data_IF_622457051115
#
_entry.id   IF_622457051115
#
_cell.length_a   1.000
_cell.length_b   1.000
_cell.length_c   1.000
_cell.angle_alpha   90.00
_cell.angle_beta   90.00
_cell.angle_gamma   90.00
#
_symmetry.space_group_name_H-M   'P 1'
#
loop_
_entity.id
_entity.type
_entity.pdbx_description
1 polymer ?
#
# COMPACT_ATOMS: atom_id res chain seq x y z
N UNK A 1 -8.94 0.19 18.38
CA UNK A 1 -9.34 -1.45 18.05
C UNK A 1 -10.36 -0.95 16.77
N UNK A 2 -9.56 -0.75 15.38
CA UNK A 2 -10.47 -0.50 14.32
C UNK A 2 -10.64 -1.63 13.38
N UNK A 3 -11.00 -2.64 13.40
CA UNK A 3 -10.87 -3.79 12.41
C UNK A 3 -11.93 -3.42 11.37
N UNK A 4 -12.20 -2.36 11.26
CA UNK A 4 -12.94 -2.01 9.85
C UNK A 4 -12.10 -1.66 8.94
N UNK A 5 -10.71 -1.12 8.90
CA UNK A 5 -9.94 -0.75 7.93
C UNK A 5 -9.12 -1.72 7.45
N UNK A 6 -8.45 -2.97 7.78
CA UNK A 6 -7.74 -3.99 7.20
C UNK A 6 -8.71 -5.15 6.33
N UNK A 7 -10.31 -4.78 6.52
CA UNK A 7 -11.55 -5.60 5.75
C UNK A 7 -11.32 -4.57 4.33
N UNK A 8 -11.38 -3.08 4.42
CA UNK A 8 -12.14 -2.46 3.71
C UNK A 8 -10.69 -2.53 2.85
N UNK A 9 -9.34 -2.31 3.07
CA UNK A 9 -8.35 -2.67 1.87
C UNK A 9 -8.39 -3.54 1.32
N UNK A 10 -8.69 -4.72 1.74
CA UNK A 10 -8.83 -6.10 1.31
C UNK A 10 -9.61 -6.24 0.35
N UNK A 11 -11.26 -5.56 0.34
CA UNK A 11 -11.79 -6.03 -0.51
C UNK A 11 -11.41 -4.60 -1.52
N UNK A 12 -11.14 -3.29 -1.25
CA UNK A 12 -10.60 -3.07 -2.68
C UNK A 12 -9.78 -3.43 -3.46
N UNK A 13 -8.88 -3.85 -2.61
CA UNK A 13 -7.53 -5.30 -2.88
C UNK A 13 -8.09 -5.84 -3.86
N UNK A 14 -9.18 -6.91 -3.64
CA UNK A 14 -9.57 -7.63 -4.12
C UNK A 14 -10.27 -7.46 -5.35
N UNK A 15 -11.46 -5.90 -5.18
CA UNK A 15 -11.56 -5.25 -6.64
C UNK A 15 -10.70 -5.11 -8.04
N UNK A 16 -9.66 -4.06 -7.55
CA UNK A 16 -8.57 -4.23 -7.99
C UNK A 16 -8.16 -5.30 -8.91
N UNK A 17 -7.70 -6.29 -8.48
CA UNK A 17 -7.22 -7.74 -8.73
C UNK A 17 -8.61 -7.98 -9.67
N UNK A 18 -9.24 -8.04 -9.49
CA UNK A 18 -10.54 -8.55 -10.25
C UNK A 18 -10.41 -8.11 -11.58
N UNK A 19 -10.75 -6.27 -11.42
CA UNK A 19 -10.50 -5.11 -12.48
C UNK A 19 -9.74 -5.24 -13.82
N UNK A 20 -8.31 -5.92 -12.99
CA UNK A 20 -7.26 -6.07 -13.87
C UNK A 20 -7.41 -8.01 -14.51
N UNK A 21 -7.47 -8.16 -13.94
CA UNK A 21 -8.13 -9.86 -14.34
C UNK A 21 -9.06 -10.25 -15.34
N UNK A 22 -10.19 -9.16 -15.41
CA UNK A 22 -11.19 -9.21 -16.46
C UNK A 22 -11.13 -8.31 -17.61
N UNK A 23 -9.50 -8.04 -17.87
CA UNK A 23 -9.69 -7.85 -19.51
C UNK A 23 -10.43 -6.32 -19.78
N UNK A 24 -9.30 -5.31 -18.99
CA UNK A 24 -9.51 -3.68 -19.23
C UNK A 24 -9.79 -3.43 -20.77
N UNK A 25 -11.13 -2.89 -21.09
CA UNK A 25 -11.36 -2.47 -22.29
C UNK A 25 -11.32 -1.21 -22.34
N UNK A 26 -10.68 -0.38 -23.48
CA UNK A 26 -9.62 0.96 -23.36
C UNK A 26 -11.00 1.89 -24.04
N UNK A 27 -12.52 1.87 -23.93
CA UNK A 27 -13.30 2.97 -23.95
C UNK A 27 -13.08 3.89 -22.91
N UNK A 28 -12.84 5.07 -23.69
CA UNK A 28 -12.53 6.63 -23.19
C UNK A 28 -13.08 7.11 -21.76
N UNK A 29 -14.07 6.54 -21.54
CA UNK A 29 -14.47 6.92 -19.77
C UNK A 29 -13.82 5.62 -18.97
N UNK A 30 -13.57 4.42 -18.71
CA UNK A 30 -13.35 3.42 -18.39
C UNK A 30 -11.52 3.87 -18.22
N UNK A 31 -10.85 4.16 -19.08
CA UNK A 31 -9.72 4.84 -18.91
C UNK A 31 -9.55 5.88 -17.29
N UNK A 32 -10.08 6.90 -17.75
CA UNK A 32 -9.96 7.84 -16.13
C UNK A 32 -10.40 7.21 -15.05
N UNK A 33 -11.97 6.15 -15.05
CA UNK A 33 -11.88 5.79 -13.90
C UNK A 33 -11.19 5.16 -13.34
N UNK A 34 -10.44 3.95 -14.25
CA UNK A 34 -9.09 2.99 -13.51
C UNK A 34 -8.06 3.99 -13.16
N UNK A 35 -7.89 4.74 -13.52
CA UNK A 35 -6.31 5.62 -13.12
C UNK A 35 -7.09 6.35 -11.90
N UNK A 36 -8.31 7.14 -12.18
CA UNK A 36 -8.38 7.48 -10.47
C UNK A 36 -8.33 6.39 -9.19
N UNK A 37 -9.15 5.24 -9.55
CA UNK A 37 -9.31 4.03 -8.64
C UNK A 37 -7.91 3.40 -8.25
N UNK A 38 -6.98 3.85 -9.38
CA UNK A 38 -5.73 3.09 -9.09
C UNK A 38 -4.80 4.12 -8.01
N UNK A 39 -5.00 5.40 -8.83
CA UNK A 39 -4.37 6.32 -7.55
C UNK A 39 -5.13 6.82 -6.55
N UNK A 40 -6.26 6.31 -5.99
CA UNK A 40 -6.82 6.08 -5.02
C UNK A 40 -6.30 4.95 -4.22
N UNK A 41 -6.01 3.47 -5.08
CA UNK A 41 -5.36 2.74 -4.13
C UNK A 41 -4.26 3.16 -3.75
N UNK A 42 -3.38 3.22 -4.68
CA UNK A 42 -1.66 3.33 -4.36
C UNK A 42 -1.85 4.63 -3.15
N UNK A 43 -2.93 5.15 -3.49
CA UNK A 43 -3.08 6.52 -2.02
C UNK A 43 -3.32 6.18 -0.44
N UNK A 44 -2.09 4.95 -0.44
CA UNK A 44 -1.58 4.37 1.11
C UNK A 44 -0.70 5.02 2.23
N UNK A 45 -1.27 5.28 3.47
CA UNK A 45 -0.21 5.59 4.45
C UNK A 45 0.82 4.84 4.38
N UNK A 46 2.10 5.17 4.65
CA UNK A 46 2.85 4.17 5.20
C UNK A 46 3.06 3.94 6.71
N UNK A 47 3.27 2.75 6.99
CA UNK A 47 3.01 2.20 8.25
C UNK A 47 4.49 2.05 9.11
N UNK A 48 4.61 3.12 10.35
CA UNK A 48 5.85 3.58 10.75
C UNK A 48 6.21 2.08 11.90
N UNK A 49 7.17 1.30 11.81
CA UNK A 49 7.68 0.17 12.69
C UNK A 49 8.71 0.53 13.10
N UNK A 50 9.05 0.90 14.59
CA UNK A 50 10.35 0.63 15.37
C UNK A 50 11.12 -0.74 15.36
N UNK A 51 12.50 -0.49 14.69
CA UNK A 51 13.31 -1.90 14.75
C UNK A 51 14.64 -1.72 15.91
N UNK A 52 14.57 -2.45 16.76
CA UNK A 52 15.53 -1.94 17.56
C UNK A 52 16.63 -2.51 17.21
N UNK A 53 17.91 -1.45 18.15
CA UNK A 53 19.10 -1.32 17.74
C UNK A 53 19.76 -2.79 17.95
N UNK A 54 20.64 -3.84 17.31
CA UNK A 54 21.46 -4.81 17.71
C UNK A 54 22.04 -4.24 19.02
N UNK A 55 22.11 -5.09 20.34
CA UNK A 55 22.71 -4.47 21.87
C UNK A 55 22.78 -3.68 22.17
N UNK A 56 21.15 -2.87 21.95
CA UNK A 56 21.04 -1.52 22.67
C UNK A 56 19.77 -1.77 23.86
N UNK A 57 19.34 -1.45 24.84
CA UNK A 57 18.28 -1.60 25.46
C UNK A 57 17.06 -1.24 24.93
N UNK A 58 16.44 -2.39 25.00
CA UNK A 58 14.69 -2.38 24.42
C UNK A 58 13.71 -1.31 25.07
N UNK A 59 14.40 -0.81 26.64
CA UNK A 59 13.10 -0.17 27.16
C UNK A 59 13.45 1.35 27.33
N UNK A 60 14.58 1.58 25.89
CA UNK A 60 15.15 2.91 25.97
C UNK A 60 13.82 2.96 24.17
N UNK A 61 13.46 4.46 24.08
CA UNK A 61 12.54 4.68 23.12
C UNK A 61 14.10 5.23 21.50
N UNK A 62 15.10 5.99 21.98
CA UNK A 62 16.30 6.09 21.71
C UNK A 62 16.80 5.10 20.68
N UNK A 63 16.42 3.45 21.49
CA UNK A 63 17.57 2.15 21.21
C UNK A 63 16.73 1.86 19.41
N UNK A 64 15.57 2.31 19.51
CA UNK A 64 14.76 1.88 17.93
C UNK A 64 14.91 2.95 17.20
N UNK A 65 15.00 2.24 15.55
CA UNK A 65 15.01 2.63 14.32
C UNK A 65 13.41 2.67 13.69
N UNK A 66 12.76 3.72 13.51
CA UNK A 66 11.46 3.81 13.03
C UNK A 66 11.87 3.76 11.40
N UNK A 67 10.90 2.49 10.42
CA UNK A 67 11.19 2.63 9.57
C UNK A 67 9.93 2.54 8.66
N UNK A 68 9.57 3.31 7.38
CA UNK A 68 8.39 3.63 7.14
C UNK A 68 7.93 2.30 6.04
N UNK A 69 7.11 1.34 6.66
CA UNK A 69 6.37 0.22 5.53
C UNK A 69 5.66 0.48 4.27
N UNK A 70 5.85 0.91 3.18
CA UNK A 70 4.91 0.90 2.42
C UNK A 70 4.23 -0.96 2.39
N UNK A 71 2.96 -1.00 2.02
CA UNK A 71 2.25 -1.89 1.46
C UNK A 71 2.88 -2.78 0.24
N UNK A 72 2.71 -3.82 -0.16
CA UNK A 72 3.99 -4.66 -0.62
C UNK A 72 3.44 -4.16 -2.71
N UNK A 73 1.62 -3.63 -2.74
CA UNK A 73 1.65 -3.14 -3.79
C UNK A 73 1.95 -1.99 -4.11
N UNK A 74 1.70 -0.99 -3.79
CA UNK A 74 2.90 0.21 -3.60
C UNK A 74 4.41 0.29 -3.40
N UNK A 75 4.90 -0.77 -3.25
CA UNK A 75 6.23 -1.20 -3.70
C UNK A 75 6.76 -1.71 -4.89
N UNK A 76 5.66 -2.29 -4.96
CA UNK A 76 6.05 -2.91 -6.55
C UNK A 76 5.67 -1.54 -7.57
N UNK A 77 4.47 -1.24 -7.66
CA UNK A 77 4.56 0.70 -7.98
C UNK A 77 5.27 1.43 -8.28
N UNK A 78 5.97 1.83 -7.00
CA UNK A 78 7.32 2.42 -7.07
C UNK A 78 8.19 1.93 -8.33
N UNK A 79 8.74 0.63 -8.37
CA UNK A 79 9.50 0.13 -9.32
C UNK A 79 8.72 0.10 -10.44
N UNK A 80 8.11 0.15 -10.83
CA UNK A 80 7.08 0.24 -12.08
C UNK A 80 7.48 1.25 -12.79
N UNK A 81 7.16 2.42 -11.87
CA UNK A 81 6.61 3.78 -12.64
C UNK A 81 8.92 4.68 -12.13
N UNK A 82 9.19 3.78 -11.21
CA UNK A 82 10.46 4.53 -11.14
C UNK A 82 11.41 4.10 -12.81
N UNK A 83 10.73 3.72 -13.50
CA UNK A 83 11.61 2.77 -14.55
C UNK A 83 12.31 3.96 -15.58
#
# INVERSE_FOLDING_TARGET
>A
MNLHYPTVQLTISIAVCQAIDQGFDPTRRNVVIFHQLLLAYLRGTAAVVPILKPGKDPTQPSSYRPISLLSSIRKIAENIILI
#
